data_IF_976660776945
#
_entry.id   IF_976660776945
#
_cell.length_a   1.000
_cell.length_b   1.000
_cell.length_c   1.000
_cell.angle_alpha   90.00
_cell.angle_beta   90.00
_cell.angle_gamma   90.00
#
_symmetry.space_group_name_H-M   'P 1'
#
loop_
_entity.id
_entity.type
_entity.pdbx_description
1 polymer ?
#
# COMPACT_ATOMS: atom_id res chain seq x y z
N UNK A 1 44.87 52.52 23.39
CA UNK A 1 43.39 52.07 24.56
C UNK A 1 42.60 50.97 24.00
N UNK A 2 42.96 49.88 24.64
CA UNK A 2 42.34 48.38 24.15
C UNK A 2 41.04 48.08 24.64
N UNK A 3 40.19 47.89 24.03
CA UNK A 3 38.77 47.77 24.65
C UNK A 3 38.91 46.44 24.68
N UNK A 4 38.74 45.31 25.66
CA UNK A 4 38.82 44.63 26.21
C UNK A 4 36.85 43.87 25.67
N UNK A 5 36.50 43.45 24.57
CA UNK A 5 34.98 42.75 24.49
C UNK A 5 34.76 41.69 25.03
N UNK A 6 33.78 41.59 25.95
CA UNK A 6 33.13 40.62 26.55
C UNK A 6 32.45 39.22 25.41
N UNK A 7 32.35 38.46 25.70
CA UNK A 7 31.78 37.79 24.98
C UNK A 7 29.97 37.78 25.75
N UNK A 8 29.13 37.46 24.78
CA UNK A 8 27.62 37.38 25.23
C UNK A 8 27.23 35.77 25.53
N UNK A 9 26.64 36.08 26.80
CA UNK A 9 26.38 34.58 27.52
C UNK A 9 25.34 34.54 26.34
N UNK A 10 25.30 32.66 26.64
CA UNK A 10 23.93 31.68 25.77
C UNK A 10 22.42 32.25 25.87
N UNK A 11 21.67 32.58 25.16
CA UNK A 11 20.38 32.65 25.63
C UNK A 11 20.04 31.05 25.93
N UNK A 12 19.52 31.21 27.29
CA UNK A 12 18.51 29.85 27.63
C UNK A 12 17.08 29.55 26.90
N UNK A 13 17.22 28.49 26.38
CA UNK A 13 15.54 28.64 25.94
C UNK A 13 15.04 28.01 27.29
N UNK A 14 13.81 28.69 27.86
CA UNK A 14 12.93 28.42 28.77
C UNK A 14 12.29 27.49 28.21
N UNK A 15 11.76 26.49 29.28
CA UNK A 15 10.87 25.26 28.65
C UNK A 15 9.17 25.92 28.09
N UNK A 16 8.47 25.35 27.34
CA UNK A 16 7.05 25.58 27.10
C UNK A 16 6.60 25.73 28.74
N UNK A 17 5.74 26.44 28.44
CA UNK A 17 4.47 26.95 29.82
C UNK A 17 3.50 25.55 29.62
N UNK A 18 3.33 24.71 31.09
CA UNK A 18 2.12 24.10 30.69
C UNK A 18 0.64 24.54 30.46
N UNK A 19 -0.26 23.98 29.78
CA UNK A 19 -1.44 24.58 29.09
C UNK A 19 -2.47 24.76 30.59
N UNK A 20 -3.11 26.02 30.59
CA UNK A 20 -3.88 26.24 31.94
C UNK A 20 -5.16 25.40 32.15
N UNK A 21 -4.53 24.88 33.75
CA UNK A 21 -5.58 24.26 34.25
C UNK A 21 -6.52 24.38 34.28
N UNK A 22 -8.00 24.88 33.78
CA UNK A 22 -9.04 24.97 34.31
C UNK A 22 -9.91 24.86 32.61
N UNK A 23 -10.07 23.97 32.05
CA UNK A 23 -11.02 23.38 31.41
C UNK A 23 -12.22 22.39 32.13
N UNK A 24 -13.46 22.56 32.47
CA UNK A 24 -14.01 21.58 32.95
C UNK A 24 -14.85 20.44 31.90
N UNK A 25 -14.76 19.48 32.87
CA UNK A 25 -15.45 18.00 31.90
C UNK A 25 -16.61 18.34 31.07
N UNK A 26 -16.59 18.70 29.71
CA UNK A 26 -17.43 18.48 28.53
C UNK A 26 -18.19 17.26 28.22
N UNK A 27 -19.51 17.29 29.82
CA UNK A 27 -19.92 16.18 29.87
C UNK A 27 -20.93 15.25 28.64
N UNK A 28 -20.29 13.87 28.56
CA UNK A 28 -20.38 12.97 27.79
C UNK A 28 -21.57 13.55 26.55
N UNK A 29 -21.69 13.57 25.39
CA UNK A 29 -22.47 13.63 24.23
C UNK A 29 -22.21 12.23 23.71
N UNK A 30 -22.68 10.77 23.52
CA UNK A 30 -22.48 9.73 23.07
C UNK A 30 -22.21 9.48 22.10
N UNK A 31 -21.08 9.65 21.28
CA UNK A 31 -20.14 9.85 20.24
C UNK A 31 -21.05 8.12 19.46
N UNK A 32 -22.04 9.24 18.95
CA UNK A 32 -22.74 8.00 17.68
C UNK A 32 -22.26 7.65 16.61
N UNK A 33 -21.46 6.50 16.70
CA UNK A 33 -20.18 6.09 15.23
C UNK A 33 -20.43 6.77 14.42
N UNK A 34 -19.98 8.07 14.33
CA UNK A 34 -20.08 8.43 12.71
C UNK A 34 -19.08 7.50 11.69
N UNK A 35 -19.26 6.22 10.90
CA UNK A 35 -18.81 5.79 10.25
C UNK A 35 -17.74 7.02 10.07
N UNK A 36 -16.41 6.63 9.97
CA UNK A 36 -15.37 7.88 9.69
C UNK A 36 -15.77 7.86 7.92
N UNK A 37 -16.04 8.48 7.04
CA UNK A 37 -16.49 8.73 5.81
C UNK A 37 -14.75 8.39 5.02
N UNK A 38 -14.40 7.14 4.73
CA UNK A 38 -13.15 6.38 4.69
C UNK A 38 -13.18 7.25 3.01
N UNK A 39 -11.91 7.97 3.01
CA UNK A 39 -12.06 8.19 1.51
C UNK A 39 -11.96 7.46 0.77
N UNK A 40 -12.36 7.83 -0.53
CA UNK A 40 -12.15 6.58 -1.45
C UNK A 40 -11.17 5.86 -1.83
N UNK A 41 -9.59 6.06 -0.77
CA UNK A 41 -8.44 5.44 -1.16
C UNK A 41 -8.39 4.49 -0.80
N UNK A 42 -9.13 4.23 0.75
CA UNK A 42 -8.83 2.94 1.72
C UNK A 42 -9.35 1.40 1.39
N UNK A 43 -9.63 1.20 0.45
CA UNK A 43 -10.33 -0.22 -0.41
C UNK A 43 -10.60 -0.17 -1.86
N UNK A 44 -8.57 -0.21 -2.08
CA UNK A 44 -8.59 -0.79 -3.84
C UNK A 44 -8.07 -1.82 -3.60
N UNK A 45 -8.54 -3.02 -3.61
CA UNK A 45 -7.94 -4.48 -3.53
C UNK A 45 -6.76 -4.29 -4.77
N UNK A 46 -5.78 -4.52 -4.72
CA UNK A 46 -4.66 -4.64 -5.67
C UNK A 46 -3.90 -5.89 -5.90
N UNK A 47 -4.17 -6.71 -7.01
CA UNK A 47 -3.99 -7.69 -7.31
C UNK A 47 -2.42 -7.96 -8.28
N UNK A 48 -1.70 -8.67 -8.11
CA UNK A 48 0.07 -8.76 -8.76
C UNK A 48 -0.10 -10.46 -9.19
N UNK A 49 -0.08 -10.90 -10.69
CA UNK A 49 0.26 -12.10 -11.20
C UNK A 49 1.30 -12.39 -11.76
N UNK A 50 1.97 -12.57 -10.65
CA UNK A 50 3.41 -13.42 -11.67
C UNK A 50 3.25 -14.37 -12.66
N UNK A 51 3.17 -14.63 -13.38
CA UNK A 51 3.31 -15.67 -14.92
C UNK A 51 3.89 -16.04 -15.90
N UNK A 52 4.43 -17.24 -15.96
CA UNK A 52 5.40 -17.56 -16.87
C UNK A 52 4.75 -17.56 -18.26
N UNK A 53 5.98 -16.70 -19.08
CA UNK A 53 5.57 -15.56 -20.76
C UNK A 53 5.20 -17.28 -21.54
N UNK A 54 5.67 -18.30 -21.13
CA UNK A 54 5.30 -19.35 -22.19
C UNK A 54 3.99 -19.67 -22.05
N UNK A 55 3.12 -20.16 -21.33
CA UNK A 55 2.04 -20.66 -21.05
C UNK A 55 0.81 -19.41 -21.11
N UNK A 56 0.79 -18.65 -21.37
CA UNK A 56 -0.02 -17.50 -22.25
C UNK A 56 0.75 -17.25 -23.28
N UNK A 57 1.76 -17.53 -24.13
CA UNK A 57 2.56 -17.34 -25.42
C UNK A 57 1.23 -17.39 -26.75
N UNK A 58 0.82 -18.34 -26.80
CA UNK A 58 -0.82 -18.32 -27.67
C UNK A 58 -1.74 -17.21 -28.09
N UNK A 59 -1.68 -16.93 -27.09
CA UNK A 59 -2.50 -15.47 -27.11
C UNK A 59 -2.41 -14.47 -25.48
N UNK A 60 -1.50 -13.76 -25.25
CA UNK A 60 -0.96 -13.16 -24.29
C UNK A 60 -1.72 -12.39 -23.89
N UNK A 61 -2.83 -11.80 -24.77
CA UNK A 61 -3.46 -10.59 -24.58
C UNK A 61 -5.32 -11.01 -24.11
N UNK A 62 -5.25 -12.14 -24.87
CA UNK A 62 -6.82 -12.71 -24.51
C UNK A 62 -6.57 -12.87 -22.87
N UNK A 63 -5.10 -14.12 -22.97
CA UNK A 63 -5.41 -14.83 -21.88
C UNK A 63 -5.76 -13.91 -20.71
N UNK A 64 -4.65 -13.21 -20.68
CA UNK A 64 -4.42 -11.68 -19.47
C UNK A 64 -5.86 -11.39 -19.39
N UNK A 65 -6.55 -10.88 -20.65
CA UNK A 65 -7.95 -10.21 -20.23
C UNK A 65 -9.20 -11.09 -19.44
N UNK A 66 -9.03 -12.46 -19.92
CA UNK A 66 -10.00 -13.39 -19.34
C UNK A 66 -9.46 -13.89 -17.91
N UNK A 67 -8.25 -13.66 -17.57
CA UNK A 67 -7.46 -13.78 -15.88
C UNK A 67 -7.35 -12.87 -15.40
N UNK A 68 -8.07 -11.64 -15.58
CA UNK A 68 -8.27 -10.38 -15.24
C UNK A 68 -9.18 -10.37 -14.89
N UNK A 69 -10.55 -10.71 -15.90
CA UNK A 69 -12.09 -11.03 -15.72
C UNK A 69 -12.69 -11.68 -14.54
N UNK A 70 -11.52 -13.00 -14.96
CA UNK A 70 -12.39 -13.81 -13.62
C UNK A 70 -11.93 -14.00 -12.12
N UNK A 71 -10.40 -13.24 -12.00
CA UNK A 71 -9.89 -12.95 -10.77
C UNK A 71 -10.77 -11.60 -10.36
N UNK A 72 -10.90 -10.35 -11.18
CA UNK A 72 -11.96 -9.19 -10.53
C UNK A 72 -12.99 -9.56 -10.18
N UNK A 73 -13.90 -10.31 -10.83
CA UNK A 73 -15.37 -11.11 -10.26
C UNK A 73 -14.98 -11.90 -8.88
N UNK A 74 -14.47 -12.60 -8.91
CA UNK A 74 -14.20 -13.48 -7.80
C UNK A 74 -14.02 -12.20 -6.50
N UNK A 75 -13.39 -11.28 -6.27
CA UNK A 75 -12.94 -10.35 -5.51
C UNK A 75 -14.48 -9.77 -5.12
N UNK A 76 -15.09 -9.01 -6.17
CA UNK A 76 -16.09 -8.76 -6.49
C UNK A 76 -17.23 -9.49 -5.86
N UNK A 77 -17.06 -10.54 -5.76
CA UNK A 77 -18.42 -11.71 -5.24
C UNK A 77 -18.24 -11.88 -4.05
N UNK A 78 -16.61 -11.82 -3.27
CA UNK A 78 -16.56 -12.42 -1.92
C UNK A 78 -16.26 -10.86 -0.91
N UNK A 79 -16.23 -9.82 -1.43
CA UNK A 79 -16.13 -8.02 -0.56
C UNK A 79 -17.27 -7.72 -1.49
N UNK A 80 -17.96 -7.43 -1.94
CA UNK A 80 -18.91 -6.24 -2.58
C UNK A 80 -18.45 -5.33 -3.54
N UNK A 81 -17.44 -5.38 -3.58
CA UNK A 81 -16.51 -4.15 -4.10
C UNK A 81 -17.14 -4.08 -5.83
N UNK A 82 -16.72 -2.58 -6.17
CA UNK A 82 -17.19 -2.62 -7.91
C UNK A 82 -16.03 -2.55 -8.48
N UNK A 83 -16.14 -2.67 -10.03
CA UNK A 83 -15.38 -3.23 -10.60
C UNK A 83 -14.30 -2.34 -10.94
N UNK A 84 -14.42 -0.98 -10.81
CA UNK A 84 -13.31 -0.20 -10.57
C UNK A 84 -12.65 -0.17 -9.29
N UNK A 85 -12.91 -0.40 -8.35
CA UNK A 85 -11.86 -0.76 -7.24
C UNK A 85 -10.89 -1.95 -7.21
N UNK A 86 -11.09 -3.04 -8.35
CA UNK A 86 -10.40 -3.75 -8.08
C UNK A 86 -9.21 -3.75 -9.66
N UNK A 87 -7.49 -3.53 -8.92
CA UNK A 87 -6.59 -3.69 -10.07
C UNK A 87 -5.84 -4.70 -9.92
N UNK A 88 -5.39 -5.36 -11.54
CA UNK A 88 -4.83 -6.36 -11.44
C UNK A 88 -3.88 -5.93 -12.66
N UNK A 89 -2.40 -6.55 -12.02
CA UNK A 89 -1.41 -6.07 -12.91
C UNK A 89 -0.73 -7.36 -12.86
N UNK A 90 0.00 -7.67 -14.38
CA UNK A 90 0.30 -8.71 -14.69
C UNK A 90 2.37 -8.68 -14.80
N UNK A 91 2.81 -9.67 -14.18
CA UNK A 91 4.11 -9.52 -14.31
C UNK A 91 4.87 -11.15 -14.83
N UNK A 92 5.14 -10.88 -16.38
CA UNK A 92 5.39 -11.89 -17.01
C UNK A 92 6.97 -12.01 -16.97
N UNK A 93 7.35 -13.47 -16.61
CA UNK A 93 8.51 -13.92 -16.15
C UNK A 93 9.10 -15.20 -17.14
N UNK A 94 9.89 -15.02 -17.79
CA UNK A 94 10.91 -16.05 -18.94
C UNK A 94 10.62 -17.37 -18.23
N UNK A 95 10.27 -18.72 -18.28
CA UNK A 95 10.42 -20.21 -17.96
C UNK A 95 12.43 -19.85 -17.15
N UNK A 96 13.17 -19.73 -18.38
CA UNK A 96 14.38 -19.91 -17.75
C UNK A 96 14.84 -18.94 -16.14
N UNK A 97 14.31 -17.56 -16.25
CA UNK A 97 14.09 -16.66 -15.10
C UNK A 97 13.13 -17.42 -13.21
N UNK A 98 12.40 -18.22 -13.58
CA UNK A 98 11.95 -18.61 -13.02
C UNK A 98 12.20 -20.15 -12.20
N UNK A 99 12.96 -19.75 -10.67
CA UNK A 99 13.41 -20.64 -10.74
C UNK A 99 12.56 -21.74 -9.14
N UNK A 100 12.56 -22.51 -9.15
CA UNK A 100 12.47 -23.71 -7.98
C UNK A 100 12.96 -24.74 -7.67
N UNK A 101 13.84 -23.75 -6.44
CA UNK A 101 14.54 -24.55 -5.44
C UNK A 101 15.92 -23.97 -6.72
N UNK A 102 16.87 -25.08 -6.90
CA UNK A 102 18.02 -24.75 -7.58
C UNK A 102 17.98 -25.38 -9.07
N UNK A 103 16.79 -25.28 -9.94
CA UNK A 103 16.62 -25.48 -11.21
C UNK A 103 15.54 -24.63 -11.56
N UNK A 104 15.81 -24.22 -13.26
CA UNK A 104 14.73 -23.18 -13.33
C UNK A 104 13.15 -23.65 -14.11
N UNK A 105 12.40 -22.98 -13.98
CA UNK A 105 11.14 -23.65 -14.98
C UNK A 105 11.03 -24.25 -16.47
N UNK A 106 12.57 -23.87 -17.08
CA UNK A 106 12.32 -24.13 -18.06
C UNK A 106 13.54 -25.75 -18.42
N UNK A 107 14.22 -25.83 -17.49
CA UNK A 107 14.93 -27.02 -17.38
C UNK A 107 13.69 -28.10 -16.91
N UNK A 108 13.10 -27.67 -15.55
CA UNK A 108 12.02 -29.02 -14.81
C UNK A 108 11.16 -29.52 -15.99
N UNK A 109 10.59 -28.29 -17.23
CA UNK A 109 9.78 -28.91 -18.34
C UNK A 109 10.15 -29.85 -19.47
N UNK A 110 11.62 -29.72 -19.62
CA UNK A 110 12.60 -31.01 -20.30
C UNK A 110 12.62 -32.06 -19.83
N UNK A 111 12.77 -32.26 -18.06
CA UNK A 111 12.74 -33.44 -17.75
C UNK A 111 11.50 -34.51 -17.46
#
# INVERSE_FOLDING_TARGET
MAFLRLPAAPVALRPPEPPPSGSPERISEPRRGGIRHNSREDIMPFVNIRIVKEVIAADPAGKKADIAKKVTAAIMDATGLSNDDVWVVFEEVNARDWYVGVTDVETLRKG
#
